data_IF_150795006467
#
_entry.id   IF_150795006467
#
_cell.length_a   1.000
_cell.length_b   1.000
_cell.length_c   1.000
_cell.angle_alpha   90.00
_cell.angle_beta   90.00
_cell.angle_gamma   90.00
#
_symmetry.space_group_name_H-M   'P 1'
#
loop_
_entity.id
_entity.type
_entity.pdbx_description
1 polymer ?
#
# COMPACT_ATOMS: atom_id res chain seq x y z
N UNK A 1 18.15 -11.14 9.88
CA UNK A 1 16.93 -10.54 9.51
C UNK A 1 15.93 -11.05 9.90
N UNK A 2 14.92 -10.64 10.29
CA UNK A 2 13.49 -10.86 10.86
C UNK A 2 12.58 -10.91 9.86
N UNK A 3 11.37 -11.30 9.84
CA UNK A 3 10.14 -10.82 9.20
C UNK A 3 9.30 -9.77 9.77
N UNK A 4 9.05 -9.10 9.20
CA UNK A 4 8.50 -8.17 9.75
C UNK A 4 6.88 -7.93 10.44
N UNK A 5 6.48 -7.32 11.36
CA UNK A 5 5.37 -8.02 11.96
C UNK A 5 4.43 -7.25 11.78
N UNK A 6 2.96 -7.49 12.11
CA UNK A 6 1.94 -6.73 11.74
C UNK A 6 1.72 -4.85 11.70
N UNK A 7 2.32 -4.59 13.05
CA UNK A 7 2.18 -3.35 12.93
C UNK A 7 3.48 -2.45 11.96
N UNK A 8 4.47 -3.17 11.72
CA UNK A 8 5.26 -2.57 10.97
C UNK A 8 5.28 -2.69 9.19
N UNK A 9 4.16 -3.44 8.99
CA UNK A 9 3.96 -3.69 8.19
C UNK A 9 2.10 -2.65 7.11
N UNK A 10 1.48 -2.29 8.92
CA UNK A 10 0.40 -1.10 8.87
C UNK A 10 1.40 -0.23 9.29
N UNK A 11 2.51 0.09 9.32
CA UNK A 11 2.79 1.67 9.56
C UNK A 11 3.25 2.29 8.38
N UNK A 12 3.87 0.86 7.67
CA UNK A 12 4.54 1.05 6.63
C UNK A 12 3.39 1.79 5.26
N UNK A 13 2.27 0.98 5.32
CA UNK A 13 1.48 1.58 4.59
C UNK A 13 0.74 2.79 5.04
N UNK A 14 0.63 3.35 6.39
CA UNK A 14 -0.10 4.51 6.87
C UNK A 14 1.04 5.57 6.62
N UNK A 15 2.48 5.50 6.43
CA UNK A 15 3.29 6.40 6.08
C UNK A 15 3.48 6.74 4.37
N UNK A 16 2.80 5.40 3.56
CA UNK A 16 3.16 5.73 2.10
C UNK A 16 1.42 6.82 1.74
N UNK A 17 0.79 6.64 2.55
CA UNK A 17 -0.73 7.05 2.41
C UNK A 17 -0.46 8.55 2.90
N UNK A 18 0.39 9.05 4.30
CA UNK A 18 0.41 10.17 4.41
C UNK A 18 1.24 11.21 3.55
N UNK A 19 2.83 10.29 2.61
CA UNK A 19 3.44 10.87 1.83
C UNK A 19 2.32 11.82 0.18
N UNK A 20 1.47 10.31 -0.01
CA UNK A 20 1.08 10.52 -0.56
C UNK A 20 -0.68 12.01 -0.82
N UNK A 21 -0.87 11.60 0.72
CA UNK A 21 -1.82 12.63 0.98
C UNK A 21 -1.17 14.21 1.03
N UNK A 22 0.67 13.95 1.51
CA UNK A 22 0.97 15.28 1.02
C UNK A 22 1.01 15.40 -0.24
N UNK A 23 1.42 14.67 -1.43
CA UNK A 23 1.56 15.82 -3.02
C UNK A 23 0.22 15.77 -3.27
N UNK A 24 -1.38 15.32 -2.86
CA UNK A 24 -2.51 15.24 -3.08
C UNK A 24 -3.14 16.66 -2.41
N UNK A 25 -2.24 17.20 -0.90
CA UNK A 25 -2.87 18.51 -0.13
C UNK A 25 -3.56 19.76 -1.74
N UNK A 26 -2.89 19.96 -2.50
CA UNK A 26 -2.95 21.22 -3.64
C UNK A 26 -4.40 21.02 -4.33
N UNK A 27 -4.79 19.67 -4.55
CA UNK A 27 -6.23 19.41 -5.05
C UNK A 27 -7.09 19.41 -4.14
N UNK A 28 -6.93 19.12 -2.88
CA UNK A 28 -8.14 19.53 -2.10
C UNK A 28 -8.90 20.65 -2.35
N UNK A 29 -8.06 22.00 -2.57
CA UNK A 29 -8.40 23.42 -3.16
C UNK A 29 -9.40 23.54 -4.33
N UNK A 30 -9.18 22.42 -5.09
CA UNK A 30 -9.40 22.70 -6.44
C UNK A 30 -11.11 22.39 -6.65
N UNK A 31 -11.82 23.06 -7.41
CA UNK A 31 -13.13 22.91 -7.81
C UNK A 31 -13.54 21.90 -8.43
N UNK A 32 -12.53 20.36 -8.59
CA UNK A 32 -13.17 19.45 -9.28
C UNK A 32 -13.81 18.70 -8.31
N UNK A 33 -14.98 17.74 -9.00
CA UNK A 33 -15.79 16.81 -8.20
C UNK A 33 -15.14 15.67 -7.51
N UNK A 34 -15.90 15.46 -6.38
CA UNK A 34 -15.63 15.04 -5.15
C UNK A 34 -14.86 13.43 -5.94
N UNK A 35 -15.55 12.72 -6.97
CA UNK A 35 -15.56 11.37 -7.69
C UNK A 35 -13.57 11.56 -8.54
N UNK A 36 -13.54 12.91 -9.09
CA UNK A 36 -12.68 13.22 -9.76
C UNK A 36 -11.56 13.45 -8.85
N UNK A 37 -11.40 14.11 -7.82
CA UNK A 37 -10.56 14.83 -6.39
C UNK A 37 -9.79 12.78 -6.03
N UNK A 38 -11.22 11.64 -5.45
CA UNK A 38 -11.08 10.09 -5.35
C UNK A 38 -9.70 9.90 -6.57
N UNK A 39 -10.05 9.97 -7.55
CA UNK A 39 -9.69 9.73 -9.01
C UNK A 39 -8.10 9.82 -8.90
N UNK A 40 -7.85 11.03 -8.56
CA UNK A 40 -6.61 11.44 -9.18
C UNK A 40 -6.25 11.42 -7.18
N UNK A 41 -6.47 10.94 -6.67
CA UNK A 41 -5.61 11.00 -5.47
C UNK A 41 -5.10 9.05 -5.33
N UNK A 42 -6.23 8.47 -5.52
CA UNK A 42 -5.66 6.99 -6.30
C UNK A 42 -4.98 6.89 -7.61
N UNK A 43 -4.72 7.82 -8.48
CA UNK A 43 -3.57 7.99 -9.37
C UNK A 43 -2.25 8.07 -8.72
N UNK A 44 -2.16 9.50 -8.23
CA UNK A 44 -0.86 9.71 -7.38
C UNK A 44 -0.70 8.49 -6.84
N UNK A 45 -1.26 7.60 -5.69
CA UNK A 45 -0.84 6.51 -5.32
C UNK A 45 -0.24 5.71 -6.36
N UNK A 46 -0.13 5.15 -7.14
CA UNK A 46 -0.11 4.31 -7.93
C UNK A 46 1.21 4.48 -8.78
N UNK A 47 0.74 6.01 -9.47
CA UNK A 47 2.14 6.50 -9.90
C UNK A 47 3.25 6.68 -8.75
N UNK A 48 3.22 6.93 -7.48
CA UNK A 48 3.83 6.89 -6.45
C UNK A 48 4.56 5.63 -6.46
N UNK A 49 3.80 4.51 -6.28
CA UNK A 49 4.31 3.23 -5.91
C UNK A 49 5.53 2.71 -7.67
N UNK A 50 4.41 3.19 -8.66
CA UNK A 50 5.60 2.94 -9.82
C UNK A 50 6.85 3.47 -9.93
N UNK A 51 7.01 4.68 -9.97
CA UNK A 51 8.18 5.54 -10.08
C UNK A 51 9.07 4.72 -8.96
N UNK A 52 9.03 3.78 -7.14
CA UNK A 52 8.85 3.78 -6.59
C UNK A 52 9.24 2.43 -6.71
N UNK A 53 9.47 1.49 -7.76
CA UNK A 53 9.33 0.29 -8.61
C UNK A 53 10.66 0.65 -9.21
N UNK A 54 10.40 1.41 -10.25
CA UNK A 54 11.74 1.87 -11.70
C UNK A 54 12.66 2.55 -10.57
N UNK A 55 12.77 3.27 -9.45
CA UNK A 55 13.93 3.82 -9.30
C UNK A 55 14.49 3.41 -8.00
N UNK A 56 13.57 2.56 -6.92
CA UNK A 56 14.30 2.29 -5.56
C UNK A 56 14.09 0.56 -5.15
N UNK A 57 13.67 -0.34 -6.33
CA UNK A 57 13.55 -1.34 -6.78
C UNK A 57 12.58 -1.87 -5.37
N UNK A 58 11.40 -0.87 -5.83
CA UNK A 58 10.07 -1.15 -4.89
C UNK A 58 9.73 -1.19 -3.55
N UNK A 59 11.07 -0.53 -3.32
CA UNK A 59 11.24 0.08 -1.73
C UNK A 59 10.28 1.34 -1.93
N UNK A 60 9.76 1.79 -1.09
CA UNK A 60 8.88 2.67 -0.69
C UNK A 60 9.22 3.25 0.46
N UNK A 61 8.81 4.23 0.35
CA UNK A 61 8.93 5.15 1.90
C UNK A 61 8.70 4.74 2.94
N UNK A 62 7.88 4.85 3.25
CA UNK A 62 7.54 3.91 4.35
C UNK A 62 8.08 2.52 4.74
N UNK A 63 8.77 1.94 3.84
CA UNK A 63 9.60 0.79 3.88
C UNK A 63 11.01 1.54 4.41
N UNK A 64 11.53 2.41 3.60
CA UNK A 64 12.68 3.25 4.24
C UNK A 64 12.73 3.81 5.60
N UNK A 65 11.98 4.28 6.07
CA UNK A 65 11.50 4.82 7.21
C UNK A 65 11.34 3.86 8.44
N UNK A 66 11.13 2.70 8.10
CA UNK A 66 11.18 1.61 8.81
C UNK A 66 11.87 0.66 8.71
N UNK A 67 13.17 0.94 7.88
CA UNK A 67 14.36 -0.03 7.82
C UNK A 67 13.64 -1.51 7.61
N UNK A 68 12.67 -1.39 6.36
CA UNK A 68 12.23 -2.94 5.50
C UNK A 68 12.34 -3.21 4.42
N UNK A 69 13.15 -4.66 3.91
CA UNK A 69 13.28 -4.26 2.21
C UNK A 69 12.42 -5.67 1.95
N UNK A 70 12.38 -5.92 0.81
CA UNK A 70 12.01 -6.76 0.11
C UNK A 70 13.01 -8.55 0.59
N UNK A 71 12.63 -9.71 0.85
CA UNK A 71 13.21 -10.54 1.32
C UNK A 71 14.42 -10.87 0.28
N UNK A 72 14.07 -10.91 -1.34
CA UNK A 72 14.19 -11.03 -2.32
C UNK A 72 14.30 -10.20 -3.22
N UNK A 73 14.86 -10.66 -4.68
CA UNK A 73 14.30 -9.51 -5.87
C UNK A 73 13.23 -10.75 -6.57
N UNK A 74 11.99 -10.13 -6.22
CA UNK A 74 10.82 -10.03 -6.67
C UNK A 74 10.85 -10.30 -8.52
N UNK A 75 10.40 -10.93 -9.44
CA UNK A 75 10.37 -10.93 -10.54
C UNK A 75 9.42 -9.47 -10.96
N UNK A 76 9.55 -8.66 -12.02
CA UNK A 76 9.07 -7.14 -12.37
C UNK A 76 7.22 -7.49 -12.18
N UNK A 77 7.16 -8.70 -12.96
CA UNK A 77 5.46 -9.00 -12.92
C UNK A 77 4.76 -9.06 -11.70
N UNK A 78 5.73 -9.31 -10.76
CA UNK A 78 5.28 -10.09 -9.24
C UNK A 78 4.79 -8.44 -8.87
N UNK A 79 6.26 -7.90 -8.89
CA UNK A 79 5.78 -6.15 -8.34
C UNK A 79 4.67 -5.48 -8.93
N UNK A 80 4.60 -5.66 -10.52
CA UNK A 80 3.37 -5.01 -10.63
C UNK A 80 1.78 -5.37 -10.24
N UNK A 81 1.93 -6.87 -10.23
CA UNK A 81 0.87 -7.10 -9.44
C UNK A 81 0.51 -6.55 -8.17
N UNK A 82 1.47 -6.65 -7.47
CA UNK A 82 1.44 -6.28 -5.67
C UNK A 82 0.83 -4.86 -6.25
N UNK A 83 1.54 -3.59 -6.82
CA UNK A 83 1.31 -2.40 -7.09
C UNK A 83 -0.33 -2.59 -7.18
N UNK A 84 -0.61 -3.18 -8.45
CA UNK A 84 -1.89 -2.85 -8.41
C UNK A 84 -3.24 -2.78 -7.36
N UNK A 85 -2.76 -4.35 -6.83
CA UNK A 85 -3.58 -4.89 -5.50
C UNK A 85 -3.47 -3.56 -4.28
N UNK A 86 -2.57 -3.35 -4.47
CA UNK A 86 -1.57 -2.59 -3.13
C UNK A 86 -2.80 -1.21 -3.46
N UNK A 87 -2.62 -0.20 -4.42
CA UNK A 87 -3.40 0.50 -5.19
C UNK A 87 -5.13 0.06 -5.36
N UNK A 88 -5.60 -0.61 -5.34
CA UNK A 88 -6.82 -1.00 -4.49
C UNK A 88 -7.26 -1.50 -3.46
N UNK A 89 -6.49 -2.11 -2.87
CA UNK A 89 -6.72 -2.32 -1.02
C UNK A 89 -6.58 -0.76 -1.00
N UNK A 90 -5.93 0.44 -1.52
CA UNK A 90 -5.82 1.87 -0.49
C UNK A 90 -7.09 2.17 -1.34
N UNK A 91 -7.50 2.03 -2.44
CA UNK A 91 -8.81 2.91 -2.96
C UNK A 91 -10.32 2.48 -1.79
N UNK A 92 -10.03 1.39 -1.33
CA UNK A 92 -11.01 1.40 -0.31
C UNK A 92 -10.95 2.19 0.65
N UNK A 93 -10.20 3.37 1.13
CA UNK A 93 -10.52 4.09 1.78
C UNK A 93 -11.37 5.17 1.20
N UNK A 94 -11.72 5.25 0.11
CA UNK A 94 -12.01 6.44 -0.53
C UNK A 94 -13.44 6.41 -0.71
N UNK A 95 -13.62 5.18 -0.92
CA UNK A 95 -15.23 4.74 -1.71
C UNK A 95 -16.34 4.07 -0.08
N UNK A 96 -17.40 4.00 -0.11
CA UNK A 96 -17.96 3.27 1.01
C UNK A 96 -19.76 3.39 -0.04
N UNK A 97 -20.37 2.15 0.54
CA UNK A 97 -21.45 1.57 0.08
C UNK A 97 -22.67 2.78 1.29
N UNK A 98 -22.41 1.98 2.51
CA UNK A 98 -23.06 2.47 3.47
C UNK A 98 -22.88 3.41 4.49
N UNK A 99 -21.78 3.42 4.82
CA UNK A 99 -21.09 4.51 5.71
C UNK A 99 -19.48 4.46 5.51
N UNK A 100 -18.96 5.54 5.97
CA UNK A 100 -17.97 6.10 6.06
C UNK A 100 -16.39 5.31 6.30
N UNK A 101 -15.73 4.66 5.45
CA UNK A 101 -14.97 3.37 5.70
C UNK A 101 -15.15 1.97 5.74
N UNK A 102 -16.83 1.65 5.43
CA UNK A 102 -17.30 0.42 5.32
C UNK A 102 -16.34 -0.46 4.13
N UNK A 103 -16.25 -0.07 3.14
CA UNK A 103 -15.31 -1.04 2.40
C UNK A 103 -14.10 -1.09 2.99
N UNK A 104 -12.72 -0.12 3.89
CA UNK A 104 -12.13 -0.03 3.75
C UNK A 104 -11.87 -1.10 5.34
N UNK A 105 -12.75 -1.25 6.10
CA UNK A 105 -12.89 -1.78 7.31
C UNK A 105 -12.92 -3.47 6.75
N UNK A 106 -14.19 -3.61 5.79
CA UNK A 106 -13.86 -4.77 5.06
C UNK A 106 -12.88 -5.60 4.59
N UNK A 107 -12.15 -4.87 3.70
CA UNK A 107 -10.89 -4.84 3.38
C UNK A 107 -9.78 -5.22 4.52
N UNK A 108 -9.63 -4.40 5.41
CA UNK A 108 -8.82 -4.57 6.69
C UNK A 108 -8.75 -5.91 6.79
N UNK A 109 -10.21 -5.90 7.74
CA UNK A 109 -10.77 -7.18 8.75
C UNK A 109 -11.09 -8.34 8.60
N UNK A 110 -10.99 -8.37 7.00
CA UNK A 110 -11.91 -10.00 6.78
C UNK A 110 -10.99 -10.15 5.45
N UNK A 111 -10.16 -9.31 4.79
CA UNK A 111 -9.36 -9.45 3.67
C UNK A 111 -8.01 -9.80 4.28
N UNK A 112 -6.95 -8.68 4.73
CA UNK A 112 -5.57 -8.43 4.68
C UNK A 112 -5.55 -9.07 6.10
N UNK A 113 -6.05 -8.54 7.35
CA UNK A 113 -5.86 -8.84 8.44
C UNK A 113 -5.35 -11.15 8.77
N UNK A 114 -7.18 -11.59 8.15
CA UNK A 114 -6.64 -12.81 7.95
C UNK A 114 -5.59 -13.59 7.45
N UNK A 115 -5.17 -13.15 6.20
CA UNK A 115 -3.72 -13.38 5.73
C UNK A 115 -2.96 -13.02 6.18
N UNK A 116 -2.73 -12.03 6.76
CA UNK A 116 -1.46 -11.41 8.17
C UNK A 116 -1.30 -12.38 9.33
N UNK A 117 -2.59 -12.73 10.12
CA UNK A 117 -2.51 -13.87 11.12
C UNK A 117 -2.25 -15.12 10.99
N UNK A 118 -2.84 -16.01 8.95
CA UNK A 118 -2.32 -16.99 9.18
C UNK A 118 -1.41 -17.74 8.10
N UNK A 119 -0.71 -16.71 7.25
CA UNK A 119 -0.11 -16.79 6.39
C UNK A 119 1.09 -15.94 6.66
N UNK A 120 1.23 -15.03 7.59
CA UNK A 120 1.92 -14.26 7.80
C UNK A 120 2.35 -13.01 6.86
N UNK A 121 1.24 -12.62 5.72
CA UNK A 121 1.68 -11.80 4.46
C UNK A 121 0.27 -11.24 4.38
N UNK A 122 0.11 -10.29 3.68
CA UNK A 122 -1.10 -9.05 2.97
C UNK A 122 -1.66 -9.91 2.16
N UNK A 123 -2.92 -9.46 1.71
CA UNK A 123 -3.49 -10.57 0.91
C UNK A 123 -3.09 -10.03 -0.55
N UNK A 124 -3.01 -8.97 -0.90
CA UNK A 124 -1.95 -8.43 -1.78
C UNK A 124 -0.64 -8.96 -2.13
N UNK A 125 0.24 -9.25 -0.60
CA UNK A 125 1.75 -9.66 -1.31
C UNK A 125 1.92 -11.19 -1.36
N UNK A 126 0.47 -12.22 -0.69
CA UNK A 126 0.24 -13.61 -1.41
C UNK A 126 0.16 -13.45 -2.76
N UNK A 127 -0.99 -13.06 -3.15
CA UNK A 127 -1.48 -12.89 -4.72
C UNK A 127 -0.37 -12.46 -5.69
N UNK A 128 0.32 -11.70 -5.01
CA UNK A 128 1.69 -11.11 -5.58
C UNK A 128 2.92 -12.30 -6.12
N UNK A 129 2.47 -13.60 -5.67
CA UNK A 129 3.55 -14.47 -5.67
C UNK A 129 4.77 -14.56 -4.31
N UNK A 130 4.10 -14.16 -3.53
CA UNK A 130 4.54 -14.53 -1.74
C UNK A 130 4.87 -13.52 -1.72
N UNK A 131 5.06 -12.17 -2.23
CA UNK A 131 6.25 -11.40 -1.45
C UNK A 131 6.20 -10.90 -0.14
N UNK A 132 7.73 -10.92 0.88
CA UNK A 132 7.52 -10.93 1.92
C UNK A 132 8.64 -9.53 2.45
N UNK A 133 8.33 -9.06 3.11
CA UNK A 133 9.78 -7.86 3.90
C UNK A 133 9.75 -8.49 5.02
N UNK A 134 11.13 -8.18 5.38
CA UNK A 134 11.88 -8.25 6.05
C UNK A 134 12.60 -7.46 6.68
N UNK A 135 13.00 -7.41 8.02
CA UNK A 135 13.57 -6.22 9.29
C UNK A 135 15.27 -6.09 8.95
N UNK A 136 15.97 -5.67 7.98
CA UNK A 136 17.18 -5.46 8.05
C UNK A 136 17.68 -5.03 9.74
N UNK A 137 18.86 -5.40 10.19
CA UNK A 137 19.18 -5.67 11.10
C UNK A 137 20.04 -3.99 11.06
N UNK A 138 20.25 -3.15 12.41
CA UNK A 138 21.08 -2.16 11.69
C UNK A 138 22.30 -2.33 11.72
#
# INVERSE_FOLDING_TARGET
>A
MRETNIVEKFLASVINVAVVGIVFFPFIFSDVSSLIKKLILIVIFLLYNLLVLIFNKNRCIGMVCLRTRWKENYPFVNQAIYILLYTLSFSTLLFHVYFLFDLFLLNMIFLQLPMVVLKKNTLHGYLSGKMITVKTSP
#
